data_IF_850797816066
#
_entry.id   IF_850797816066
#
_cell.length_a   1.000
_cell.length_b   1.000
_cell.length_c   1.000
_cell.angle_alpha   90.00
_cell.angle_beta   90.00
_cell.angle_gamma   90.00
#
_symmetry.space_group_name_H-M   'P 1'
#
loop_
_entity.id
_entity.type
_entity.pdbx_description
1 polymer ?
#
# COMPACT_ATOMS: atom_id res chain seq x y z
N UNK A 1 -61.61 20.17 -49.42
CA UNK A 1 -61.91 20.61 -48.75
C UNK A 1 -61.24 19.91 -47.68
N UNK A 2 -60.17 20.82 -46.76
CA UNK A 2 -59.45 20.41 -45.49
C UNK A 2 -59.60 20.41 -44.08
N UNK A 3 -58.97 19.47 -43.90
CA UNK A 3 -58.62 19.80 -42.02
C UNK A 3 -58.36 18.48 -41.65
N UNK A 4 -56.84 17.88 -41.58
CA UNK A 4 -55.71 18.41 -40.29
C UNK A 4 -56.19 17.39 -38.65
N UNK A 5 -55.13 16.54 -38.80
CA UNK A 5 -54.06 16.30 -37.78
C UNK A 5 -55.05 15.98 -36.31
N UNK A 6 -54.98 15.01 -35.31
CA UNK A 6 -53.37 14.89 -34.39
C UNK A 6 -54.15 13.31 -33.98
N UNK A 7 -52.44 12.87 -34.18
CA UNK A 7 -52.64 11.74 -32.97
C UNK A 7 -52.52 12.31 -31.64
N UNK A 8 -53.09 11.13 -30.58
CA UNK A 8 -52.65 11.16 -29.16
C UNK A 8 -52.35 9.63 -29.20
N UNK A 9 -50.80 9.59 -28.16
CA UNK A 9 -50.19 8.48 -27.39
C UNK A 9 -51.46 8.85 -25.56
N UNK A 10 -51.75 7.48 -25.29
CA UNK A 10 -51.67 7.26 -24.10
C UNK A 10 -50.75 6.50 -23.90
N UNK A 11 -50.04 7.68 -22.92
CA UNK A 11 -48.85 7.23 -22.12
C UNK A 11 -49.39 6.48 -20.50
N UNK A 12 -49.50 4.98 -20.87
CA UNK A 12 -49.67 4.57 -19.35
C UNK A 12 -48.98 5.00 -18.19
N UNK A 13 -49.44 5.90 -17.32
CA UNK A 13 -48.89 6.77 -15.93
C UNK A 13 -48.21 5.73 -15.23
N UNK A 14 -46.53 5.90 -15.25
CA UNK A 14 -45.95 4.81 -14.09
C UNK A 14 -46.27 4.51 -12.35
N UNK A 15 -46.27 3.80 -12.12
CA UNK A 15 -46.38 3.74 -10.51
C UNK A 15 -45.71 4.68 -10.30
N UNK A 16 -45.87 4.93 -8.55
CA UNK A 16 -45.15 5.96 -7.88
C UNK A 16 -44.64 5.23 -6.83
N UNK A 17 -43.18 4.54 -7.75
CA UNK A 17 -42.01 3.84 -6.68
C UNK A 17 -41.72 4.54 -5.45
N UNK A 18 -42.30 4.28 -4.52
CA UNK A 18 -42.18 4.92 -3.53
C UNK A 18 -40.46 5.01 -3.38
N UNK A 19 -40.06 6.01 -3.03
CA UNK A 19 -38.48 5.98 -2.67
C UNK A 19 -37.82 5.76 -1.44
N UNK A 20 -37.83 4.04 -1.66
CA UNK A 20 -37.13 3.43 -1.17
C UNK A 20 -35.80 4.41 -0.74
N UNK A 21 -35.47 4.84 0.58
CA UNK A 21 -34.09 5.35 0.58
C UNK A 21 -33.41 4.59 0.83
N UNK A 22 -32.06 4.30 -0.44
CA UNK A 22 -31.14 3.92 -1.02
C UNK A 22 -30.25 3.21 0.41
N UNK A 23 -30.52 2.39 0.76
CA UNK A 23 -29.91 1.72 1.98
C UNK A 23 -28.31 2.12 2.14
N UNK A 24 -28.01 2.98 3.04
CA UNK A 24 -26.25 3.35 3.04
C UNK A 24 -25.50 1.61 2.57
N UNK A 25 -25.11 1.64 1.51
CA UNK A 25 -24.03 0.32 1.68
C UNK A 25 -23.55 0.17 2.85
N UNK A 26 -23.60 -0.87 3.64
CA UNK A 26 -23.43 -1.26 4.89
C UNK A 26 -21.52 -0.86 4.86
N UNK A 27 -20.64 0.07 5.78
CA UNK A 27 -19.74 0.17 5.66
C UNK A 27 -18.71 -1.17 5.76
N UNK A 28 -17.99 -1.62 4.06
CA UNK A 28 -17.27 -2.84 4.39
C UNK A 28 -16.25 -2.73 5.85
N UNK A 29 -16.07 -3.92 6.10
CA UNK A 29 -15.37 -3.83 7.67
C UNK A 29 -13.90 -3.30 7.16
N UNK A 30 -13.25 -2.96 7.97
CA UNK A 30 -11.63 -2.79 7.66
C UNK A 30 -11.41 -4.42 7.51
N UNK A 31 -11.40 -5.27 7.86
CA UNK A 31 -11.21 -6.61 8.13
C UNK A 31 -10.87 -6.71 6.72
N UNK A 32 -11.77 -6.46 6.14
CA UNK A 32 -12.18 -7.31 4.24
C UNK A 32 -11.39 -6.54 3.65
N UNK A 33 -10.46 -4.84 3.88
CA UNK A 33 -9.32 -5.11 2.83
C UNK A 33 -8.24 -4.67 3.50
N UNK A 34 -7.82 -4.95 4.91
CA UNK A 34 -6.33 -5.44 5.81
C UNK A 34 -6.05 -6.73 4.94
N UNK A 35 -4.75 -6.43 4.45
CA UNK A 35 -3.99 -8.03 4.20
C UNK A 35 -4.15 -8.64 5.33
N UNK A 36 -4.13 -10.03 4.57
CA UNK A 36 -3.99 -11.52 5.65
C UNK A 36 -2.06 -11.19 6.03
N UNK A 37 -2.23 -12.16 7.76
CA UNK A 37 -1.00 -11.98 8.02
C UNK A 37 -0.09 -12.65 7.34
N UNK A 38 -0.36 -14.03 6.66
CA UNK A 38 0.70 -14.12 5.68
C UNK A 38 1.31 -13.17 4.60
N UNK A 39 0.55 -12.54 3.71
CA UNK A 39 0.90 -11.90 2.97
C UNK A 39 1.62 -10.86 3.75
N UNK A 40 1.40 -10.45 4.35
CA UNK A 40 2.47 -9.66 5.76
C UNK A 40 3.38 -10.51 5.97
N UNK A 41 3.47 -11.50 5.95
CA UNK A 41 4.73 -12.33 6.38
C UNK A 41 5.71 -12.58 4.89
N UNK A 42 4.92 -12.84 3.95
CA UNK A 42 5.93 -12.80 2.81
C UNK A 42 6.37 -11.79 2.12
N UNK A 43 5.53 -10.42 2.44
CA UNK A 43 5.98 -8.83 2.10
C UNK A 43 7.20 -8.76 2.58
N UNK A 44 7.39 -9.15 4.32
CA UNK A 44 8.50 -8.65 4.89
C UNK A 44 9.92 -9.33 4.43
N UNK A 45 9.46 -11.09 4.20
CA UNK A 45 10.77 -11.53 3.17
C UNK A 45 11.20 -11.11 2.64
N UNK A 46 10.48 -10.45 1.57
CA UNK A 46 10.57 -10.05 0.18
C UNK A 46 11.56 -8.67 0.35
N UNK A 47 11.25 -8.26 1.10
CA UNK A 47 11.58 -6.77 1.22
C UNK A 47 13.16 -7.29 2.13
N UNK A 48 13.54 -8.22 3.16
CA UNK A 48 14.36 -8.77 3.53
C UNK A 48 15.45 -9.36 2.92
N UNK A 49 15.28 -9.97 1.56
CA UNK A 49 16.16 -10.43 0.80
C UNK A 49 16.30 -9.28 -0.16
N UNK A 50 15.48 -8.49 -0.91
CA UNK A 50 16.03 -6.87 -1.52
C UNK A 50 16.70 -6.23 -0.66
N UNK A 51 17.25 -5.97 0.60
CA UNK A 51 18.38 -5.80 1.18
C UNK A 51 19.35 -6.41 1.60
N UNK A 52 18.95 -7.87 1.58
CA UNK A 52 20.61 -8.67 1.81
C UNK A 52 21.64 -8.18 1.31
N UNK A 53 21.82 -7.41 0.06
CA UNK A 53 23.26 -6.60 -0.04
C UNK A 53 23.68 -5.83 0.86
N UNK A 54 23.03 -5.48 1.26
CA UNK A 54 22.54 -3.78 2.03
C UNK A 54 23.84 -4.25 3.65
N UNK A 55 23.03 -5.17 4.26
CA UNK A 55 23.05 -6.14 5.51
C UNK A 55 24.61 -6.43 5.15
N UNK A 56 25.16 -7.26 4.32
CA UNK A 56 26.01 -7.90 3.78
C UNK A 56 27.46 -6.77 3.70
N UNK A 57 27.26 -5.82 2.90
CA UNK A 57 28.18 -4.59 2.72
C UNK A 57 28.84 -4.07 3.78
N UNK A 58 27.70 -3.89 4.78
CA UNK A 58 27.39 -3.34 6.25
C UNK A 58 28.66 -4.20 7.25
N UNK A 59 28.01 -5.42 7.20
CA UNK A 59 29.14 -6.49 7.81
C UNK A 59 30.24 -6.10 7.65
N UNK A 60 30.52 -6.79 6.39
CA UNK A 60 31.94 -6.74 5.68
C UNK A 60 32.87 -5.70 5.55
N UNK A 61 31.89 -4.37 5.27
CA UNK A 61 32.75 -3.37 5.71
C UNK A 61 33.45 -3.26 7.53
N UNK A 62 32.16 -3.34 8.26
CA UNK A 62 32.60 -3.46 9.91
C UNK A 62 33.65 -4.57 10.23
N UNK A 63 33.60 -5.29 9.65
CA UNK A 63 34.74 -6.65 9.79
C UNK A 63 36.17 -6.73 9.16
N UNK A 64 36.02 -5.77 8.12
CA UNK A 64 37.44 -5.50 7.23
C UNK A 64 38.06 -4.40 8.09
N UNK A 65 37.19 -3.32 8.36
CA UNK A 65 38.21 -2.50 9.31
C UNK A 65 38.02 -3.00 10.31
N UNK A 66 37.34 -3.75 11.54
CA UNK A 66 38.34 -4.15 12.59
C UNK A 66 39.36 -5.14 12.63
N UNK A 67 39.36 -5.73 11.18
CA UNK A 67 40.31 -6.64 10.97
C UNK A 67 42.04 -5.83 11.13
N UNK A 68 41.92 -4.56 11.03
CA UNK A 68 43.20 -3.54 10.55
C UNK A 68 44.07 -3.68 12.33
N UNK A 69 45.32 -3.99 12.42
CA UNK A 69 46.21 -4.66 13.45
C UNK A 69 46.68 -3.43 14.33
N UNK A 70 46.21 -2.34 14.08
CA UNK A 70 46.07 -1.45 15.48
C UNK A 70 45.53 -0.67 15.11
N UNK A 71 44.54 -0.91 16.10
CA UNK A 71 42.88 -0.26 16.20
C UNK A 71 42.62 0.17 18.08
N UNK A 72 42.95 1.44 18.36
CA UNK A 72 42.46 1.87 19.80
C UNK A 72 41.09 1.53 19.65
N UNK A 73 40.95 1.24 21.44
CA UNK A 73 39.37 0.77 21.85
C UNK A 73 38.72 2.36 21.19
N UNK A 74 39.00 3.35 21.34
CA UNK A 74 38.00 4.51 21.14
C UNK A 74 37.59 4.04 19.55
N UNK A 75 38.37 3.73 18.99
CA UNK A 75 38.18 4.00 17.42
C UNK A 75 37.23 2.16 17.09
N UNK A 76 37.49 1.52 17.72
CA UNK A 76 36.28 0.12 17.83
C UNK A 76 35.19 0.57 18.19
N UNK A 77 34.73 1.37 19.08
CA UNK A 77 33.75 2.10 19.71
C UNK A 77 32.90 2.86 18.39
N UNK A 78 33.78 3.82 18.00
CA UNK A 78 32.96 4.52 16.86
C UNK A 78 32.81 3.93 15.81
N UNK A 79 33.66 2.53 15.27
CA UNK A 79 32.99 1.68 14.10
C UNK A 79 31.86 1.20 14.59
N UNK A 80 31.70 0.60 15.88
CA UNK A 80 30.30 -0.08 16.27
C UNK A 80 29.33 0.87 16.27
N UNK A 81 29.51 2.00 16.35
CA UNK A 81 28.37 3.15 16.61
C UNK A 81 28.52 3.15 14.66
N UNK A 82 28.93 3.57 14.16
CA UNK A 82 28.93 3.32 12.32
C UNK A 82 28.18 2.30 12.14
N UNK A 83 28.35 1.40 12.40
CA UNK A 83 27.46 0.05 11.89
C UNK A 83 26.58 -0.06 12.67
N UNK A 84 26.05 0.04 13.79
CA UNK A 84 24.63 0.53 14.26
C UNK A 84 24.10 1.32 13.89
N UNK A 85 24.48 2.38 13.41
CA UNK A 85 23.59 3.40 12.55
C UNK A 85 23.67 2.99 11.14
N UNK A 86 24.24 1.85 10.41
CA UNK A 86 23.87 1.67 9.52
C UNK A 86 23.06 1.06 9.28
N UNK A 87 22.86 -0.15 10.16
CA UNK A 87 21.63 -1.00 10.73
C UNK A 87 20.59 -0.74 11.15
N UNK A 88 20.72 0.55 11.67
CA UNK A 88 19.66 1.19 12.12
C UNK A 88 18.67 1.94 10.62
N UNK A 89 19.00 2.06 9.92
CA UNK A 89 18.79 3.05 8.53
C UNK A 89 18.39 1.90 7.52
N UNK A 90 19.09 0.54 7.36
CA UNK A 90 19.10 -0.25 6.93
C UNK A 90 17.12 -0.96 7.37
N UNK A 91 16.92 -1.49 8.81
CA UNK A 91 15.79 -1.85 9.60
C UNK A 91 14.89 -0.46 9.14
N UNK A 92 14.95 0.77 8.75
CA UNK A 92 13.94 2.09 9.02
C UNK A 92 13.54 2.02 7.13
N UNK A 93 14.45 1.62 6.30
CA UNK A 93 14.12 1.56 4.63
C UNK A 93 12.75 0.07 4.85
N UNK A 94 13.35 -0.98 5.34
CA UNK A 94 12.66 -2.31 5.41
C UNK A 94 11.02 -1.97 6.07
N UNK A 95 10.92 -0.88 7.19
CA UNK A 95 9.90 -0.39 7.56
C UNK A 95 8.89 0.25 6.04
N UNK A 96 9.96 1.71 6.09
CA UNK A 96 9.23 2.44 5.44
C UNK A 96 8.58 1.54 3.65
N UNK A 97 9.41 0.32 3.14
CA UNK A 97 8.89 -0.14 2.18
C UNK A 97 7.78 -0.91 2.64
N UNK A 98 7.68 -1.73 3.94
CA UNK A 98 6.58 -2.36 3.80
C UNK A 98 5.85 -1.95 4.56
N UNK A 99 5.58 -0.09 4.70
CA UNK A 99 4.28 0.71 4.84
C UNK A 99 3.69 1.21 3.98
N UNK A 100 4.57 1.27 2.53
CA UNK A 100 4.29 1.45 1.62
C UNK A 100 3.48 0.59 0.78
N UNK A 101 3.99 -0.64 0.98
CA UNK A 101 3.56 -1.98 0.10
C UNK A 101 2.21 -1.99 0.93
N UNK A 102 2.03 -1.78 2.20
CA UNK A 102 1.07 -2.66 2.90
C UNK A 102 -0.31 -1.56 2.45
N UNK A 103 -0.01 -0.50 2.17
CA UNK A 103 -0.98 0.60 1.82
C UNK A 103 -1.07 0.76 0.79
N UNK A 104 -0.48 0.30 -0.31
CA UNK A 104 -0.92 -0.34 -1.33
C UNK A 104 -1.51 -1.11 -1.88
N UNK A 105 -1.73 -2.40 -1.52
CA UNK A 105 -2.36 -3.89 -1.41
C UNK A 105 -3.93 -3.32 -0.48
N UNK A 106 -3.99 -2.36 0.22
CA UNK A 106 -5.25 -1.79 1.18
C UNK A 106 -6.23 -1.29 -0.05
N UNK A 107 -5.42 -0.26 -0.72
CA UNK A 107 -6.12 0.18 -2.23
C UNK A 107 -6.47 -0.74 -2.99
N UNK A 108 -5.62 -1.37 -3.85
CA UNK A 108 -5.83 -2.43 -4.50
C UNK A 108 -7.38 -3.18 -4.06
N UNK A 109 -7.31 -3.67 -2.36
CA UNK A 109 -8.67 -4.20 -2.11
C UNK A 109 -9.80 -3.80 -2.03
N UNK A 110 -9.61 -2.15 -1.43
CA UNK A 110 -11.04 -1.27 -1.53
C UNK A 110 -11.49 -1.01 -3.08
N UNK A 111 -10.46 -1.15 -4.23
CA UNK A 111 -10.69 -1.01 -5.62
C UNK A 111 -11.36 -1.98 -5.88
N UNK A 112 -10.97 -2.90 -5.32
CA UNK A 112 -11.38 -4.55 -5.93
C UNK A 112 -12.75 -4.96 -4.95
N UNK A 113 -13.43 -4.45 -4.23
CA UNK A 113 -14.05 -4.30 -3.25
C UNK A 113 -15.43 -3.60 -4.08
N UNK A 114 -14.92 -2.34 -4.87
CA UNK A 114 -15.60 -1.00 -5.58
C UNK A 114 -15.60 -0.17 -4.05
N UNK A 115 -15.30 -0.35 -3.10
CA UNK A 115 -15.10 0.80 -2.27
C UNK A 115 -13.59 1.86 -2.90
N UNK A 116 -14.65 3.50 -2.28
CA UNK A 116 -13.49 4.47 -2.91
C UNK A 116 -12.06 4.07 -2.25
N UNK A 117 -11.33 4.35 -3.27
CA UNK A 117 -10.14 5.03 -2.72
C UNK A 117 -9.86 5.97 -2.07
N UNK A 118 -8.70 6.12 -0.84
CA UNK A 118 -8.33 6.98 -0.27
C UNK A 118 -8.03 8.30 -1.74
N UNK A 119 -8.08 9.55 -1.49
CA UNK A 119 -7.58 10.65 -1.96
C UNK A 119 -6.41 10.42 -2.52
N UNK A 120 -5.81 10.78 -3.42
CA UNK A 120 -4.60 10.59 -4.13
C UNK A 120 -4.00 9.23 -4.56
N UNK A 121 -5.28 7.90 -4.37
CA UNK A 121 -4.57 6.54 -4.85
C UNK A 121 -5.69 6.15 -6.17
N UNK A 122 -6.54 7.10 -6.64
CA UNK A 122 -7.07 6.71 -7.75
C UNK A 122 -6.68 7.23 -9.03
N UNK A 123 -5.47 8.07 -8.90
CA UNK A 123 -4.34 8.38 -10.00
C UNK A 123 -3.42 7.68 -9.68
N UNK A 124 -3.16 7.28 -8.61
CA UNK A 124 -1.73 6.31 -8.92
C UNK A 124 -1.71 5.18 -9.49
N UNK A 125 -2.83 4.12 -8.95
CA UNK A 125 -3.35 2.76 -9.34
C UNK A 125 -3.69 3.19 -10.82
N UNK A 126 -4.01 3.81 -11.18
CA UNK A 126 -4.38 3.99 -13.04
C UNK A 126 -2.98 4.03 -13.43
N UNK A 127 -1.96 4.71 -13.32
CA UNK A 127 -1.15 4.69 -13.96
C UNK A 127 0.15 3.33 -13.84
N UNK A 128 -0.47 2.43 -13.22
CA UNK A 128 0.08 1.00 -12.62
C UNK A 128 -0.23 0.13 -13.77
N UNK A 129 -1.54 0.04 -14.61
CA UNK A 129 -2.07 -0.66 -15.10
C UNK A 129 -1.59 -0.12 -16.77
#
# INVERSE_FOLDING_TARGET
MSTLAAQHSSFQAASPELLQPRRPRAAVPESDVEPSDEWKRNMRQRIEEGLRDMVFDAKNNYESKLKQRLMSNLLREQLSQEYQAAMAEIRKLAHEQFQVELERERQERRWAAGIALTPGWDEALKQEQ
#
